data_IF_797046233259
#
_entry.id   IF_797046233259
#
_cell.length_a   1.000
_cell.length_b   1.000
_cell.length_c   1.000
_cell.angle_alpha   90.00
_cell.angle_beta   90.00
_cell.angle_gamma   90.00
#
_symmetry.space_group_name_H-M   'P 1'
#
loop_
_entity.id
_entity.type
_entity.pdbx_description
1 polymer ?
#
# COMPACT_ATOMS: atom_id res chain seq x y z
N UNK A 1 7.00 -7.45 -7.52
CA UNK A 1 6.15 -6.34 -7.42
C UNK A 1 6.31 -5.55 -6.30
N UNK A 2 6.63 -4.19 -5.90
CA UNK A 2 6.62 -3.83 -4.70
C UNK A 2 5.30 -2.86 -5.07
N UNK A 3 4.54 -3.20 -3.78
CA UNK A 3 3.11 -2.07 -3.75
C UNK A 3 3.75 -0.69 -3.38
N UNK A 4 3.18 0.08 -4.81
CA UNK A 4 3.56 1.48 -4.96
C UNK A 4 2.76 2.19 -3.83
N UNK A 5 3.32 1.82 -2.46
CA UNK A 5 2.85 3.32 -1.51
C UNK A 5 3.08 4.57 -1.93
N UNK A 6 2.11 5.52 -2.00
CA UNK A 6 1.94 7.00 -2.04
C UNK A 6 1.95 7.44 -0.73
N UNK A 7 2.45 8.87 -0.29
CA UNK A 7 2.23 10.17 0.20
C UNK A 7 0.89 10.13 -0.21
N UNK A 8 0.12 10.85 1.29
CA UNK A 8 -1.54 10.72 0.87
C UNK A 8 -2.45 9.54 1.24
N UNK A 9 -1.97 8.37 0.86
CA UNK A 9 -2.97 7.31 1.09
C UNK A 9 -2.81 6.84 2.30
N UNK A 10 -4.49 5.84 2.82
CA UNK A 10 -4.30 5.18 3.87
C UNK A 10 -4.15 3.59 3.85
N UNK A 11 -3.37 3.47 4.77
CA UNK A 11 -3.08 2.13 5.29
C UNK A 11 -3.33 1.60 6.41
N UNK A 12 -2.89 0.10 6.61
CA UNK A 12 -3.29 -0.57 7.91
C UNK A 12 -2.44 -1.31 7.93
N UNK A 13 -1.69 -1.44 9.56
CA UNK A 13 -1.09 -2.73 9.66
C UNK A 13 -1.68 -4.01 10.03
N UNK A 14 -1.07 -5.25 9.01
CA UNK A 14 -1.51 -6.11 9.13
C UNK A 14 -1.58 -7.04 10.28
N UNK A 15 -0.52 -6.94 10.75
CA UNK A 15 -0.13 -7.57 11.84
C UNK A 15 -0.49 -6.93 13.34
N UNK A 16 -0.85 -5.79 13.28
CA UNK A 16 -0.89 -4.79 14.70
C UNK A 16 -2.11 -3.71 14.11
N UNK A 17 -3.67 -4.49 14.22
CA UNK A 17 -5.01 -4.09 13.63
C UNK A 17 -4.77 -2.65 14.85
N UNK A 18 -3.95 -3.16 15.66
CA UNK A 18 -4.84 -1.82 17.13
C UNK A 18 -4.01 -0.35 16.92
N UNK A 19 -3.58 -0.51 15.63
CA UNK A 19 -3.12 0.68 15.13
C UNK A 19 -4.10 1.62 14.43
N UNK A 20 -4.88 1.20 13.93
CA UNK A 20 -5.89 1.26 12.98
C UNK A 20 -5.01 1.63 11.41
N UNK A 21 -6.08 2.98 11.23
CA UNK A 21 -5.92 3.43 9.54
C UNK A 21 -4.77 4.28 10.09
N UNK A 22 -3.77 4.28 9.08
CA UNK A 22 -2.91 5.33 9.06
C UNK A 22 -2.93 5.33 7.98
N UNK A 23 -2.68 7.26 7.84
CA UNK A 23 -2.16 7.61 6.35
C UNK A 23 -0.58 8.15 5.99
N UNK A 24 -0.46 8.06 4.84
CA UNK A 24 1.02 7.58 4.45
C UNK A 24 1.56 9.55 4.08
N UNK A 25 2.29 9.84 5.12
CA UNK A 25 3.34 11.59 4.87
C UNK A 25 4.20 11.47 4.15
N UNK A 26 5.22 10.11 4.18
CA UNK A 26 6.58 10.26 3.47
C UNK A 26 6.72 9.12 3.31
N UNK A 27 7.32 8.94 1.78
CA UNK A 27 7.96 7.45 1.35
C UNK A 27 9.40 7.69 1.14
N UNK A 28 10.62 6.87 1.78
CA UNK A 28 11.76 7.52 1.23
C UNK A 28 12.16 6.08 0.50
N UNK A 29 13.30 6.71 -0.23
CA UNK A 29 13.57 5.74 -1.75
C UNK A 29 14.52 4.23 -1.04
N UNK A 30 14.79 4.40 0.33
CA UNK A 30 15.82 3.67 1.04
C UNK A 30 14.04 2.30 1.73
N UNK A 31 13.08 2.53 1.38
CA UNK A 31 12.00 1.54 1.76
C UNK A 31 11.48 1.84 3.23
N UNK A 32 11.75 2.42 3.77
CA UNK A 32 11.14 3.23 5.25
C UNK A 32 9.84 4.52 4.43
N UNK A 33 8.89 4.17 5.19
CA UNK A 33 7.72 4.74 4.83
C UNK A 33 7.14 5.44 6.05
N UNK A 34 7.16 6.89 6.19
CA UNK A 34 6.31 7.34 7.20
C UNK A 34 4.88 7.36 7.39
N UNK A 35 4.52 6.74 8.50
CA UNK A 35 2.65 6.93 8.19
C UNK A 35 2.70 7.33 9.81
N UNK A 36 1.46 8.01 9.83
CA UNK A 36 0.48 8.78 10.75
C UNK A 36 -0.87 8.24 11.13
N UNK A 37 -0.56 7.38 12.51
CA UNK A 37 -2.01 6.45 12.46
C UNK A 37 -2.94 7.55 13.55
N UNK A 38 -4.35 6.72 13.43
CA UNK A 38 -5.57 7.82 13.97
C UNK A 38 -4.78 8.02 15.82
N UNK A 39 -4.61 6.63 16.16
CA UNK A 39 -4.73 5.90 17.43
C UNK A 39 -3.08 6.10 18.04
N UNK A 40 -1.96 6.34 16.92
CA UNK A 40 -0.52 6.17 17.34
C UNK A 40 0.06 7.30 16.54
N UNK A 41 1.08 8.16 17.38
CA UNK A 41 1.96 9.30 16.32
C UNK A 41 2.10 8.94 15.50
N UNK A 42 3.39 9.49 14.87
CA UNK A 42 3.81 9.39 13.38
C UNK A 42 4.91 7.97 13.89
N UNK A 43 4.91 7.23 12.93
CA UNK A 43 5.79 6.20 12.81
C UNK A 43 6.33 6.03 11.30
N UNK A 44 7.51 5.53 11.51
CA UNK A 44 8.41 5.21 10.72
C UNK A 44 8.78 3.60 10.36
N UNK A 45 8.52 2.80 9.30
CA UNK A 45 8.54 1.93 9.03
C UNK A 45 9.01 1.22 8.20
N UNK A 46 10.22 0.84 7.99
CA UNK A 46 11.58 -0.13 7.55
C UNK A 46 10.63 -0.68 6.67
N UNK A 47 10.51 -1.53 5.23
CA UNK A 47 10.18 -2.57 4.82
C UNK A 47 8.57 -2.79 4.88
N UNK A 48 8.18 -1.22 5.15
CA UNK A 48 6.79 -1.06 5.57
C UNK A 48 5.72 -1.81 4.33
N UNK A 49 5.85 -1.53 2.96
CA UNK A 49 5.42 -1.95 2.12
C UNK A 49 5.20 -3.73 2.23
N UNK A 50 6.00 -4.34 3.17
CA UNK A 50 5.53 -6.13 3.15
C UNK A 50 4.66 -6.21 4.23
N UNK A 51 4.10 -5.33 5.27
CA UNK A 51 3.23 -5.45 6.21
C UNK A 51 2.23 -4.14 6.14
N UNK A 52 2.50 -3.11 5.63
CA UNK A 52 0.79 -2.36 5.20
C UNK A 52 0.50 -2.76 4.14
N UNK A 53 -0.87 -3.09 3.87
CA UNK A 53 -1.46 -2.93 3.49
C UNK A 53 -2.53 -1.53 2.95
N UNK A 54 -2.61 -1.33 2.10
CA UNK A 54 -3.35 -0.10 1.16
C UNK A 54 -5.32 -0.52 1.70
N UNK A 55 -5.82 0.43 2.21
CA UNK A 55 -7.10 0.32 2.36
C UNK A 55 -7.53 1.46 2.14
N UNK A 56 -9.24 1.26 2.36
CA UNK A 56 -10.13 2.19 1.91
C UNK A 56 -10.61 3.27 2.92
N UNK A 57 -11.17 4.36 3.03
CA UNK A 57 -11.69 5.27 3.66
C UNK A 57 -12.06 4.35 4.56
N UNK A 58 -12.86 3.29 4.50
CA UNK A 58 -13.63 2.45 5.21
C UNK A 58 -12.93 0.85 5.79
N UNK A 59 -11.77 1.37 5.77
CA UNK A 59 -10.72 0.13 6.28
C UNK A 59 -10.51 -1.09 5.18
N UNK A 60 -11.34 -1.10 4.65
CA UNK A 60 -11.07 -2.33 3.60
C UNK A 60 -10.17 -2.75 2.52
N UNK A 61 -9.34 -3.56 2.29
CA UNK A 61 -8.17 -3.78 1.89
C UNK A 61 -8.85 -3.41 0.55
N UNK A 62 -7.68 -2.21 -0.21
CA UNK A 62 -7.82 -2.05 -1.63
C UNK A 62 -6.82 -3.00 -1.56
N UNK A 63 -7.12 -4.17 -2.65
CA UNK A 63 -6.66 -4.87 -3.11
C UNK A 63 -6.02 -3.99 -4.35
N UNK A 64 -4.80 -4.03 -5.36
CA UNK A 64 -4.46 -3.83 -6.27
C UNK A 64 -5.98 -4.52 -7.63
N UNK A 65 -6.35 -3.47 -7.95
CA UNK A 65 -7.27 -4.34 -8.89
C UNK A 65 -6.28 -4.26 -10.11
N UNK A 66 -5.18 -4.98 -10.33
CA UNK A 66 -5.01 -5.80 -11.81
C UNK A 66 -6.42 -5.86 -12.57
N UNK A 67 -6.64 -4.85 -12.95
CA UNK A 67 -6.45 -5.05 -14.47
C UNK A 67 -5.97 -5.73 -14.55
N UNK A 68 -6.04 -7.18 -14.55
CA UNK A 68 -5.43 -8.14 -15.34
C UNK A 68 -6.05 -7.77 -17.52
N UNK A 69 -5.49 -6.56 -18.07
CA UNK A 69 -5.77 -6.94 -19.09
C UNK A 69 -4.29 -7.86 -19.94
N UNK A 70 -4.90 -9.43 -19.46
CA UNK A 70 -4.60 -10.39 -20.06
C UNK A 70 -5.53 -10.12 -21.60
N UNK A 71 -4.61 -10.30 -22.81
CA UNK A 71 -3.78 -10.84 -23.43
C UNK A 71 -4.27 -10.10 -24.69
N UNK A 72 -3.26 -8.94 -25.64
CA UNK A 72 -3.57 -8.56 -26.72
C UNK A 72 -2.85 -10.34 -27.77
N UNK A 73 -3.72 -10.88 -27.79
CA UNK A 73 -3.85 -11.87 -29.11
C UNK A 73 -2.91 -11.63 -30.46
N UNK A 74 -2.70 -12.60 -31.39
CA UNK A 74 -2.41 -13.50 -32.03
C UNK A 74 -2.04 -12.30 -33.09
N UNK A 75 -0.25 -11.83 -33.47
CA UNK A 75 -0.15 -11.76 -34.81
C UNK A 75 0.35 -13.02 -35.74
N UNK A 76 -0.23 -13.49 -36.28
CA UNK A 76 0.20 -14.72 -37.27
C UNK A 76 1.02 -13.81 -38.13
N UNK A 77 2.14 -14.23 -38.37
CA UNK A 77 3.07 -13.55 -39.65
C UNK A 77 3.98 -15.83 -39.63
N UNK A 78 4.01 -15.98 -40.66
CA UNK A 78 3.42 -15.88 -41.78
C UNK A 78 4.02 -17.57 -42.47
#
# INVERSE_FOLDING_TARGET
>A
MTAMLCKGENVRHNKKAEWGIGKIIAVDSCGTIKVVFEGTKEVSIAKGAKFLVKVDENGKKLLPKIKESAPKDLTGIQ
#
